data_IF_659258574023
#
_entry.id   IF_659258574023
#
_cell.length_a   1.000
_cell.length_b   1.000
_cell.length_c   1.000
_cell.angle_alpha   90.00
_cell.angle_beta   90.00
_cell.angle_gamma   90.00
#
_symmetry.space_group_name_H-M   'P 1'
#
loop_
_entity.id
_entity.type
_entity.pdbx_description
1 polymer ?
#
# COMPACT_ATOMS: atom_id res chain seq x y z
N UNK A 1 21.34 20.70 -4.77
CA UNK A 1 21.88 21.30 -4.02
C UNK A 1 21.89 20.61 -2.83
N UNK A 2 23.10 20.12 -2.33
CA UNK A 2 23.72 18.87 -0.89
C UNK A 2 23.19 19.82 -0.02
N UNK A 3 22.79 19.83 1.23
CA UNK A 3 23.22 20.40 2.55
C UNK A 3 24.57 20.56 2.43
N UNK A 4 24.94 21.62 2.66
CA UNK A 4 26.49 21.98 3.03
C UNK A 4 27.01 21.21 4.78
N UNK A 5 27.58 19.71 4.49
CA UNK A 5 28.44 19.65 5.96
C UNK A 5 28.66 18.20 5.92
N UNK A 6 28.57 16.92 4.96
CA UNK A 6 29.13 15.96 5.29
C UNK A 6 29.53 15.15 3.86
N UNK A 7 30.66 14.70 4.01
CA UNK A 7 31.80 14.04 3.01
C UNK A 7 30.85 12.54 2.88
N UNK A 8 31.03 11.86 1.69
CA UNK A 8 30.86 10.65 2.09
C UNK A 8 31.26 9.50 3.19
N UNK A 9 32.97 10.00 3.38
CA UNK A 9 33.30 9.59 4.68
C UNK A 9 33.13 10.03 5.82
N UNK A 10 32.26 11.35 6.20
CA UNK A 10 31.87 11.91 7.53
C UNK A 10 30.78 11.02 7.58
N UNK A 11 29.99 10.81 6.36
CA UNK A 11 28.37 9.99 6.70
C UNK A 11 28.50 8.38 7.12
N UNK A 12 29.58 8.10 6.20
CA UNK A 12 29.74 6.37 6.15
C UNK A 12 30.52 6.67 8.12
N UNK A 13 30.94 7.12 8.59
CA UNK A 13 31.18 7.51 9.97
C UNK A 13 30.82 7.85 10.81
N UNK A 14 29.62 8.95 10.67
CA UNK A 14 28.68 9.05 11.62
C UNK A 14 27.85 7.52 11.40
N UNK A 15 26.52 7.28 10.05
CA UNK A 15 26.39 5.93 10.17
C UNK A 15 27.02 4.86 11.51
N UNK A 16 28.24 4.22 11.15
CA UNK A 16 28.97 3.67 12.04
C UNK A 16 28.91 3.94 13.70
N UNK A 17 29.51 4.86 13.54
CA UNK A 17 28.72 5.55 15.23
C UNK A 17 27.54 5.50 15.62
N UNK A 18 26.57 5.82 15.09
CA UNK A 18 24.82 5.89 15.33
C UNK A 18 24.57 4.61 15.17
N UNK A 19 25.12 3.47 14.60
CA UNK A 19 24.57 1.61 14.26
C UNK A 19 25.75 1.13 15.10
N UNK A 20 26.86 1.45 16.35
CA UNK A 20 27.55 0.69 16.69
C UNK A 20 26.69 -0.04 17.58
N UNK A 21 25.59 0.25 18.45
CA UNK A 21 25.10 -0.13 19.31
C UNK A 21 24.10 -1.59 18.89
N UNK A 22 23.68 -1.67 17.64
CA UNK A 22 22.80 -2.42 16.50
C UNK A 22 23.48 -3.90 17.06
N UNK A 23 22.74 -4.57 17.50
CA UNK A 23 22.73 -6.04 17.42
C UNK A 23 22.28 -6.73 15.80
N UNK A 24 23.54 -6.89 14.90
CA UNK A 24 22.87 -7.67 13.68
C UNK A 24 22.26 -8.43 13.62
N UNK A 25 22.15 -9.58 14.80
CA UNK A 25 21.46 -11.04 14.84
C UNK A 25 20.24 -10.27 14.80
N UNK A 26 20.05 -9.18 16.20
CA UNK A 26 18.88 -9.29 16.64
C UNK A 26 17.50 -8.74 15.08
N UNK A 27 18.05 -8.57 14.25
CA UNK A 27 16.82 -7.81 12.97
C UNK A 27 16.19 -9.48 12.46
N UNK A 28 17.44 -10.14 11.86
CA UNK A 28 17.02 -12.09 11.67
C UNK A 28 15.70 -12.36 12.75
N UNK A 29 16.36 -12.35 13.67
CA UNK A 29 15.56 -13.23 14.85
C UNK A 29 14.27 -13.01 15.23
N UNK A 30 14.40 -11.01 15.41
CA UNK A 30 13.20 -10.46 15.47
C UNK A 30 12.00 -10.88 14.59
N UNK A 31 12.58 -10.97 12.91
CA UNK A 31 11.77 -11.11 11.99
C UNK A 31 10.93 -12.23 11.85
N UNK A 32 12.13 -13.69 12.34
CA UNK A 32 11.25 -15.10 12.46
C UNK A 32 10.52 -14.98 13.53
N UNK A 33 10.50 -14.14 14.68
CA UNK A 33 9.19 -14.62 16.21
C UNK A 33 8.25 -13.66 15.46
N UNK A 34 8.30 -12.62 15.00
CA UNK A 34 7.01 -11.74 13.99
C UNK A 34 6.46 -12.90 13.07
N UNK A 35 6.82 -13.28 12.27
CA UNK A 35 6.52 -14.46 11.52
C UNK A 35 6.03 -15.54 11.99
N UNK A 36 6.78 -16.50 12.79
CA UNK A 36 6.04 -17.38 13.86
C UNK A 36 4.53 -16.75 14.50
N UNK A 37 4.29 -15.76 15.03
CA UNK A 37 3.37 -15.13 15.97
C UNK A 37 2.63 -14.53 14.78
N UNK A 38 2.88 -14.15 13.88
CA UNK A 38 1.34 -13.46 12.99
C UNK A 38 1.28 -15.08 11.88
N UNK A 39 1.72 -16.43 12.24
CA UNK A 39 1.18 -17.70 11.23
C UNK A 39 0.23 -18.24 12.80
N UNK A 40 0.55 -18.39 14.02
CA UNK A 40 0.10 -18.94 15.13
C UNK A 40 -1.27 -17.79 15.21
N UNK A 41 -1.24 -17.05 14.89
CA UNK A 41 -2.38 -16.20 15.59
C UNK A 41 -3.69 -15.53 14.29
N UNK A 42 -3.02 -16.01 12.62
CA UNK A 42 -3.22 -16.07 11.43
C UNK A 42 -3.58 -14.71 11.14
N UNK A 43 -2.83 -13.79 11.78
CA UNK A 43 -3.03 -12.60 11.29
C UNK A 43 -1.94 -12.44 9.37
N UNK A 44 -2.41 -11.17 8.63
CA UNK A 44 -1.95 -11.46 7.26
C UNK A 44 -0.81 -10.53 7.53
N UNK A 45 0.13 -11.10 7.09
CA UNK A 45 1.33 -10.25 7.10
C UNK A 45 1.67 -9.78 5.26
N UNK A 46 2.71 -8.96 5.50
CA UNK A 46 2.68 -7.59 4.52
C UNK A 46 4.54 -7.60 4.31
N UNK A 47 4.81 -7.45 3.22
CA UNK A 47 6.63 -6.20 3.53
C UNK A 47 6.28 -5.20 2.94
N UNK A 48 7.80 -4.45 3.43
CA UNK A 48 7.44 -2.56 3.23
C UNK A 48 8.69 -2.29 2.37
N UNK A 49 7.99 -2.00 1.26
CA UNK A 49 9.60 -1.56 0.47
C UNK A 49 10.48 -2.55 -0.12
N UNK A 50 9.93 -3.29 -0.41
CA UNK A 50 10.78 -4.39 -1.53
C UNK A 50 11.55 -3.87 -2.32
N UNK A 51 12.69 -3.89 -2.69
CA UNK A 51 13.69 -3.22 -3.78
C UNK A 51 14.23 -4.41 -5.11
N UNK A 52 14.18 -5.33 -4.09
CA UNK A 52 14.95 -6.65 -4.82
C UNK A 52 14.31 -7.89 -5.16
N UNK A 53 14.46 -8.78 -5.95
CA UNK A 53 13.95 -10.00 -6.29
C UNK A 53 14.26 -10.68 -4.86
N UNK A 54 14.81 -11.01 -4.32
CA UNK A 54 15.73 -11.37 -2.78
C UNK A 54 14.44 -11.00 -1.80
N UNK A 55 14.11 -9.27 -1.92
CA UNK A 55 13.67 -9.21 -0.45
C UNK A 55 11.94 -9.88 -1.23
N UNK A 56 11.33 -9.50 -2.16
CA UNK A 56 10.41 -10.35 -2.26
C UNK A 56 10.34 -11.73 -2.02
N UNK A 57 11.21 -12.72 -2.71
CA UNK A 57 11.72 -13.89 -2.27
C UNK A 57 11.67 -14.32 -1.03
N UNK A 58 12.25 -13.86 -0.09
CA UNK A 58 12.21 -13.56 1.43
C UNK A 58 11.02 -13.56 2.21
N UNK A 59 10.53 -12.49 1.52
CA UNK A 59 8.92 -11.98 1.93
C UNK A 59 7.62 -12.84 2.06
N UNK A 60 7.99 -13.61 0.42
CA UNK A 60 7.16 -14.33 0.37
C UNK A 60 7.04 -16.07 0.80
N UNK A 61 8.60 -16.44 1.36
CA UNK A 61 8.93 -17.39 2.34
C UNK A 61 8.39 -17.07 3.83
N UNK A 62 8.10 -16.10 3.86
CA UNK A 62 7.83 -15.65 5.09
C UNK A 62 6.52 -15.59 5.13
N UNK A 63 5.32 -15.98 4.11
CA UNK A 63 3.92 -16.27 3.76
C UNK A 63 3.36 -14.70 3.73
N UNK A 64 4.20 -13.40 3.35
CA UNK A 64 3.44 -12.60 3.47
C UNK A 64 2.69 -12.13 2.11
N UNK A 65 1.53 -11.71 2.43
CA UNK A 65 0.65 -11.69 0.92
C UNK A 65 0.25 -10.39 0.16
N UNK A 66 1.03 -9.72 0.53
CA UNK A 66 1.48 -8.39 -0.22
C UNK A 66 2.78 -7.59 -0.51
N UNK A 67 3.03 -7.04 -1.31
CA UNK A 67 4.45 -5.84 -0.96
C UNK A 67 4.29 -4.54 -0.72
N UNK A 68 3.81 -3.82 0.36
CA UNK A 68 3.40 -2.76 0.98
C UNK A 68 4.91 -2.01 -0.03
N UNK A 69 4.17 -0.69 -0.86
CA UNK A 69 4.99 0.40 -1.21
C UNK A 69 6.49 -0.11 -1.58
N UNK A 70 6.77 -1.15 -3.19
CA UNK A 70 7.49 -1.85 -3.82
C UNK A 70 8.35 -0.62 -4.20
N UNK A 71 9.88 -0.56 -3.93
CA UNK A 71 10.08 0.86 -4.59
C UNK A 71 11.22 0.21 -6.16
N UNK A 72 11.01 -1.05 -5.99
CA UNK A 72 11.24 -0.78 -7.43
C UNK A 72 10.41 -1.79 -9.06
N UNK A 73 10.29 -1.32 -10.23
CA UNK A 73 9.34 -2.07 -10.85
C UNK A 73 9.54 -3.62 -10.88
N UNK A 74 11.02 -4.16 -10.60
CA UNK A 74 12.09 -5.43 -10.53
C UNK A 74 10.64 -6.21 -9.46
N UNK A 75 10.91 -5.85 -8.37
CA UNK A 75 9.70 -5.81 -7.01
C UNK A 75 8.77 -5.98 -7.11
N UNK A 76 8.12 -5.01 -7.85
CA UNK A 76 6.40 -5.11 -7.83
C UNK A 76 5.86 -6.23 -8.60
N UNK A 77 7.18 -6.65 -10.47
CA UNK A 77 6.48 -8.04 -11.11
C UNK A 77 6.73 -8.88 -10.08
N UNK A 78 7.72 -9.26 -9.55
CA UNK A 78 8.31 -10.24 -8.80
C UNK A 78 6.95 -10.73 -7.64
N UNK A 79 6.90 -9.88 -7.02
CA UNK A 79 5.79 -9.94 -5.76
C UNK A 79 3.94 -10.45 -6.35
N UNK A 80 3.94 -9.75 -8.14
CA UNK A 80 2.93 -10.39 -8.36
C UNK A 80 3.04 -11.95 -9.64
N UNK A 81 4.06 -12.17 -9.55
CA UNK A 81 4.42 -13.34 -10.07
C UNK A 81 4.11 -14.52 -8.74
N UNK A 82 4.41 -14.11 -7.51
CA UNK A 82 4.17 -14.83 -6.43
C UNK A 82 2.86 -14.85 -6.00
N UNK A 83 2.20 -14.37 -6.92
CA UNK A 83 0.55 -14.10 -6.26
C UNK A 83 0.16 -13.07 -5.03
N UNK A 84 1.39 -12.22 -4.82
CA UNK A 84 1.16 -11.16 -3.88
C UNK A 84 0.49 -9.82 -4.07
N UNK A 85 -0.37 -9.23 -3.65
CA UNK A 85 -0.56 -8.11 -4.26
C UNK A 85 0.41 -6.88 -3.83
N UNK A 86 0.02 -5.67 -4.98
CA UNK A 86 0.58 -4.76 -4.33
C UNK A 86 -0.34 -3.72 -3.70
N UNK A 87 0.53 -2.60 -2.64
CA UNK A 87 -0.07 -1.76 -2.29
C UNK A 87 0.72 -0.62 -2.41
N UNK A 88 -0.25 0.14 -2.82
CA UNK A 88 0.26 1.71 -3.43
C UNK A 88 -0.03 2.82 -2.41
N UNK A 89 0.96 3.96 -2.11
CA UNK A 89 0.12 5.24 -1.24
C UNK A 89 -0.79 6.19 -1.84
N UNK A 90 -1.45 6.32 -1.56
CA UNK A 90 -2.59 7.45 -2.25
C UNK A 90 -2.19 8.62 -2.01
N UNK A 91 -1.12 9.23 -1.42
CA UNK A 91 -0.84 10.40 -1.50
C UNK A 91 0.15 11.11 -2.84
N UNK A 92 0.96 9.43 -2.83
CA UNK A 92 1.95 9.66 -4.01
C UNK A 92 1.15 9.48 -5.37
N UNK A 93 0.18 8.81 -5.47
CA UNK A 93 -0.81 8.73 -6.45
C UNK A 93 -1.12 9.62 -7.03
N UNK A 94 -1.93 10.56 -6.11
CA UNK A 94 -2.60 12.15 -6.33
C UNK A 94 -2.09 13.13 -6.98
N UNK A 95 -0.82 12.84 -5.81
CA UNK A 95 0.27 14.45 -6.06
C UNK A 95 1.33 13.47 -8.01
N UNK A 96 0.95 12.52 -8.17
CA UNK A 96 1.75 11.91 -9.39
C UNK A 96 3.37 11.82 -9.38
N UNK A 97 3.99 11.54 -8.22
CA UNK A 97 5.49 11.65 -8.46
C UNK A 97 5.56 10.83 -7.43
N UNK A 98 7.00 9.87 -7.42
CA UNK A 98 7.69 9.26 -6.33
C UNK A 98 8.42 10.71 -5.82
N UNK A 99 8.87 10.53 -4.52
CA UNK A 99 10.05 11.67 -4.03
C UNK A 99 10.76 11.36 -4.61
N UNK A 100 11.52 10.05 -4.49
CA UNK A 100 12.83 9.64 -4.31
C UNK A 100 13.49 9.16 -5.83
N UNK A 101 12.65 8.83 -6.50
CA UNK A 101 12.85 7.98 -7.84
C UNK A 101 12.62 6.66 -7.79
N UNK A 102 12.16 6.15 -6.82
CA UNK A 102 11.57 4.78 -6.84
C UNK A 102 10.29 4.91 -7.64
N UNK A 103 9.49 3.45 -7.76
CA UNK A 103 8.40 3.22 -8.50
C UNK A 103 7.40 4.17 -8.60
N UNK A 104 6.55 4.97 -8.74
CA UNK A 104 5.39 5.35 -8.76
C UNK A 104 4.16 4.66 -8.14
N UNK A 105 3.40 4.87 -7.84
CA UNK A 105 1.52 4.28 -7.75
C UNK A 105 1.05 4.20 -8.99
N UNK A 106 1.26 5.79 -9.90
CA UNK A 106 0.51 5.76 -11.17
C UNK A 106 1.61 5.32 -12.05
N UNK A 107 2.54 4.67 -11.97
CA UNK A 107 3.24 3.35 -13.18
C UNK A 107 3.11 2.33 -12.38
N UNK A 108 2.96 1.49 -11.46
CA UNK A 108 1.59 0.52 -11.28
C UNK A 108 0.53 0.24 -11.67
N UNK A 109 0.13 1.41 -11.33
CA UNK A 109 -1.51 0.99 -12.25
C UNK A 109 -0.92 1.43 -13.74
N UNK A 110 0.00 1.91 -14.40
CA UNK A 110 -0.15 1.83 -15.76
C UNK A 110 0.22 0.37 -16.11
N UNK A 111 1.39 0.06 -15.54
CA UNK A 111 1.77 -1.25 -16.22
C UNK A 111 0.76 -2.58 -15.39
N UNK A 112 -0.15 -2.20 -14.68
CA UNK A 112 -1.28 -3.27 -14.07
C UNK A 112 -0.85 -3.83 -13.02
N UNK A 113 0.10 -3.52 -12.24
CA UNK A 113 0.61 -4.16 -11.22
C UNK A 113 -0.23 -3.60 -10.08
N UNK A 114 -1.44 -2.28 -10.06
CA UNK A 114 -1.62 -1.75 -8.95
C UNK A 114 -2.78 -2.70 -8.21
N UNK A 115 -2.51 -3.28 -7.52
CA UNK A 115 -3.80 -3.94 -6.45
C UNK A 115 -4.92 -3.12 -5.50
N UNK A 116 -4.22 -2.50 -4.19
CA UNK A 116 -4.48 -1.83 -3.53
C UNK A 116 -4.10 -0.39 -3.48
N UNK A 117 -5.14 0.83 -2.96
CA UNK A 117 -4.56 1.49 -2.58
C UNK A 117 -5.01 1.84 -0.79
N UNK A 118 -3.55 2.42 -0.11
CA UNK A 118 -3.94 2.56 1.27
C UNK A 118 -3.89 4.29 1.56
N UNK A 119 -3.89 4.74 2.64
CA UNK A 119 -3.99 6.15 3.03
C UNK A 119 -2.56 6.82 3.01
N UNK A 120 -1.67 5.70 3.66
CA UNK A 120 -0.35 6.19 3.90
C UNK A 120 -0.65 7.28 5.28
N UNK A 121 -0.34 8.69 4.80
CA UNK A 121 -0.36 9.62 5.97
C UNK A 121 -1.85 10.65 5.30
N UNK A 122 -2.08 10.41 4.61
CA UNK A 122 -3.52 11.42 4.05
C UNK A 122 -4.75 10.63 3.90
N UNK A 123 -5.49 10.00 4.76
CA UNK A 123 -6.90 9.42 4.56
C UNK A 123 -7.83 9.71 3.37
N UNK A 124 -8.39 10.92 2.99
CA UNK A 124 -8.50 11.74 1.98
C UNK A 124 -8.24 11.12 0.54
N UNK A 125 -7.16 11.24 0.46
CA UNK A 125 -6.59 10.71 -0.73
C UNK A 125 -6.57 9.17 -1.47
N UNK A 126 -6.96 8.46 -0.89
CA UNK A 126 -7.71 6.92 -0.92
C UNK A 126 -8.61 7.34 -2.07
N UNK A 127 -9.76 8.05 -1.99
CA UNK A 127 -11.03 8.60 -2.12
C UNK A 127 -11.08 8.99 -3.55
N UNK A 128 -9.90 10.30 -3.54
CA UNK A 128 -9.46 10.73 -4.79
C UNK A 128 -8.50 9.72 -5.83
N UNK A 129 -8.02 9.06 -5.36
CA UNK A 129 -7.24 7.91 -5.80
C UNK A 129 -7.87 7.32 -6.69
N UNK A 130 -8.95 6.56 -6.18
CA UNK A 130 -10.11 5.70 -6.65
C UNK A 130 -10.72 6.16 -7.83
N UNK A 131 -11.07 7.74 -7.34
CA UNK A 131 -11.66 8.17 -8.64
C UNK A 131 -11.04 9.08 -10.07
N UNK A 132 -9.64 8.80 -9.95
CA UNK A 132 -8.21 9.45 -10.47
C UNK A 132 -8.07 7.99 -11.28
N UNK A 133 -8.29 7.01 -10.76
CA UNK A 133 -7.91 5.78 -12.14
C UNK A 133 -9.18 5.47 -13.05
N UNK A 134 -10.45 6.13 -12.45
CA UNK A 134 -11.13 6.19 -13.42
C UNK A 134 -11.53 7.09 -14.62
N UNK A 135 -10.45 8.36 -14.33
CA UNK A 135 -10.33 9.48 -15.10
C UNK A 135 -9.14 8.78 -16.05
N UNK A 136 -9.08 9.62 -17.11
CA UNK A 136 -8.06 9.83 -17.94
C UNK A 136 -6.84 9.93 -17.20
N UNK A 137 -5.55 9.20 -17.58
CA UNK A 137 -5.15 8.60 -18.41
C UNK A 137 -5.32 7.52 -18.48
N UNK A 138 -5.91 6.68 -17.02
CA UNK A 138 -5.99 5.25 -16.79
C UNK A 138 -7.04 5.01 -17.72
N UNK A 139 -8.35 5.51 -17.14
CA UNK A 139 -9.77 4.80 -17.95
C UNK A 139 -9.85 3.66 -17.40
N UNK A 140 -9.77 3.42 -16.14
CA UNK A 140 -10.08 2.21 -15.73
C UNK A 140 -11.84 1.87 -15.03
N UNK A 141 -12.18 0.95 -15.50
CA UNK A 141 -13.49 1.15 -15.25
C UNK A 141 -14.35 1.09 -13.41
N UNK A 142 -15.58 1.76 -13.35
CA UNK A 142 -15.10 2.25 -11.65
C UNK A 142 -15.19 1.23 -10.70
N UNK A 143 -15.96 0.28 -10.66
CA UNK A 143 -15.98 -0.77 -10.17
C UNK A 143 -14.38 -1.48 -9.55
N UNK A 144 -13.52 -1.31 -10.48
CA UNK A 144 -12.13 -1.82 -10.73
C UNK A 144 -11.34 -0.65 -9.30
N UNK A 145 -12.13 0.40 -9.96
CA UNK A 145 -11.24 1.28 -9.45
C UNK A 145 -11.31 1.76 -7.92
N UNK A 146 -12.86 1.38 -7.13
CA UNK A 146 -12.98 1.53 -5.82
C UNK A 146 -12.47 0.46 -5.51
N UNK A 147 -12.66 -0.80 -5.97
CA UNK A 147 -12.38 -2.29 -5.09
C UNK A 147 -10.83 -1.96 -4.84
N UNK A 148 -9.64 -1.25 -5.25
CA UNK A 148 -8.48 -0.91 -4.86
C UNK A 148 -8.78 -0.63 -2.96
N UNK A 149 -10.10 0.40 -2.92
CA UNK A 149 -9.83 0.70 -1.19
C UNK A 149 -11.04 0.22 -0.82
N UNK A 150 -11.26 -0.80 -1.30
CA UNK A 150 -12.77 -1.36 -0.38
C UNK A 150 -13.13 -2.74 -0.57
N UNK A 151 -13.33 -3.54 -1.80
CA UNK A 151 -13.12 -5.09 -2.23
C UNK A 151 -12.06 -5.77 -1.69
N UNK A 152 -10.64 -5.30 -2.43
CA UNK A 152 -9.35 -5.09 -2.59
C UNK A 152 -8.45 -5.71 -0.87
N UNK A 153 -8.56 -4.86 0.02
CA UNK A 153 -8.37 -4.79 1.37
C UNK A 153 -8.81 -5.69 2.26
N UNK A 154 -9.93 -5.46 1.71
CA UNK A 154 -11.25 -6.47 2.78
C UNK A 154 -11.33 -7.75 2.20
N UNK A 155 -10.56 -8.40 1.37
CA UNK A 155 -10.40 -9.58 0.58
C UNK A 155 -8.51 -10.06 1.44
N UNK A 156 -8.07 -9.19 1.07
CA UNK A 156 -6.85 -9.57 1.46
C UNK A 156 -6.59 -9.77 2.85
N UNK A 157 -7.03 -9.07 3.83
CA UNK A 157 -7.23 -9.10 5.13
C UNK A 157 -8.05 -10.50 5.76
N UNK A 158 -8.51 -10.94 4.66
CA UNK A 158 -9.95 -12.32 5.50
C UNK A 158 -11.26 -11.76 5.76
N UNK A 159 -11.80 -10.97 5.65
CA UNK A 159 -13.03 -9.54 5.92
C UNK A 159 -13.69 -10.10 4.58
N UNK A 160 -14.54 -11.26 4.33
CA UNK A 160 -15.61 -11.79 3.88
C UNK A 160 -16.95 -11.12 3.80
N UNK A 161 -16.92 -10.40 5.08
CA UNK A 161 -18.23 -9.59 5.01
C UNK A 161 -18.80 -8.47 4.97
N UNK A 162 -17.42 -7.87 4.10
CA UNK A 162 -17.32 -6.07 3.66
C UNK A 162 -16.69 -6.19 2.20
N UNK A 163 -16.82 -4.92 1.85
CA UNK A 163 -15.65 -4.18 1.25
C UNK A 163 -16.97 -4.15 -0.69
N UNK A 164 -17.96 -4.70 -0.49
CA UNK A 164 -18.90 -5.15 -1.69
C UNK A 164 -20.37 -4.66 -1.53
N UNK A 165 -21.04 -3.87 -2.47
CA UNK A 165 -22.57 -3.73 -2.11
C UNK A 165 -23.01 -4.75 -2.65
N UNK A 166 -23.87 -5.84 -1.60
CA UNK A 166 -24.15 -6.91 -1.77
C UNK A 166 -25.04 -7.38 -0.79
N UNK A 167 -26.17 -8.07 -1.11
CA UNK A 167 -26.79 -8.96 -0.36
C UNK A 167 -26.21 -9.48 0.33
N UNK A 168 -26.25 -9.76 1.89
CA UNK A 168 -25.60 -10.60 3.12
C UNK A 168 -24.47 -9.92 3.51
N UNK A 169 -23.62 -8.83 2.40
CA UNK A 169 -22.61 -8.19 3.28
C UNK A 169 -23.12 -7.21 4.59
N UNK A 170 -22.04 -6.67 4.89
CA UNK A 170 -22.46 -5.67 6.26
C UNK A 170 -22.75 -4.31 5.18
N UNK A 171 -23.88 -3.37 5.47
CA UNK A 171 -24.23 -2.50 5.23
C UNK A 171 -23.38 -0.94 6.00
N UNK A 172 -21.92 -1.35 5.84
CA UNK A 172 -20.67 -0.32 6.04
C UNK A 172 -20.78 0.51 4.26
N UNK A 173 -21.61 1.34 4.15
CA UNK A 173 -21.66 2.38 3.04
C UNK A 173 -21.04 3.44 3.37
N UNK A 174 -20.65 4.41 1.84
CA UNK A 174 -20.07 5.97 1.55
C UNK A 174 -20.93 6.40 0.73
N UNK A 175 -21.54 7.38 0.65
CA UNK A 175 -22.28 8.39 -0.16
C UNK A 175 -21.57 9.14 -1.23
N UNK A 176 -20.73 9.07 -1.62
CA UNK A 176 -19.88 9.89 -2.45
C UNK A 176 -20.59 11.17 -3.69
N UNK A 177 -20.27 12.80 -3.46
CA UNK A 177 -20.73 13.66 -4.21
C UNK A 177 -19.22 13.99 -5.28
N UNK A 178 -19.46 13.92 -6.64
CA UNK A 178 -18.44 14.80 -7.31
C UNK A 178 -18.55 16.09 -7.57
N UNK A 179 -17.86 16.73 -6.37
CA UNK A 179 -17.77 18.35 -6.52
C UNK A 179 -17.77 18.78 -7.89
N UNK A 180 -17.89 20.48 -8.37
CA UNK A 180 -17.67 20.85 -9.21
C UNK A 180 -16.46 20.90 -9.89
N UNK A 181 -15.69 20.97 -8.84
CA UNK A 181 -14.25 21.16 -9.02
C UNK A 181 -13.43 19.34 -9.51
N UNK A 182 -14.78 18.34 -9.56
CA UNK A 182 -14.10 17.16 -9.74
C UNK A 182 -13.71 16.35 -8.63
N UNK A 183 -13.67 16.78 -7.34
CA UNK A 183 -13.31 15.88 -6.43
C UNK A 183 -14.20 15.25 -5.75
N UNK A 184 -14.10 13.75 -5.50
CA UNK A 184 -15.07 12.81 -4.64
C UNK A 184 -15.67 13.25 -3.29
N UNK A 185 -16.44 13.86 -2.77
CA UNK A 185 -16.74 14.17 -1.36
C UNK A 185 -17.69 13.09 -0.48
N UNK A 186 -17.12 12.45 0.31
CA UNK A 186 -18.21 11.84 1.22
C UNK A 186 -19.37 12.85 1.85
N UNK A 187 -21.08 12.58 1.42
CA UNK A 187 -21.48 13.13 1.87
C UNK A 187 -22.59 12.34 3.14
N UNK A 188 -22.46 11.08 3.22
CA UNK A 188 -22.81 10.20 4.35
C UNK A 188 -22.41 9.03 4.73
N UNK A 189 -21.95 8.93 5.78
CA UNK A 189 -21.46 7.33 6.04
C UNK A 189 -22.58 6.80 7.03
N UNK A 190 -22.44 5.01 6.21
CA UNK A 190 -23.17 4.22 7.39
C UNK A 190 -22.39 3.02 7.73
N UNK A 191 -23.03 3.04 8.88
CA UNK A 191 -21.85 1.57 9.33
C UNK A 191 -22.74 0.75 10.03
N UNK A 192 -22.89 -0.55 9.35
CA UNK A 192 -23.71 -1.37 9.58
C UNK A 192 -25.58 -1.33 9.69
N UNK A 193 -25.79 -0.79 8.69
CA UNK A 193 -26.84 0.02 8.12
C UNK A 193 -27.57 1.26 9.53
N UNK A 194 -26.37 1.96 10.30
CA UNK A 194 -26.91 3.09 11.00
C UNK A 194 -25.75 4.13 10.32
N UNK A 195 -26.58 5.37 10.08
CA UNK A 195 -25.54 6.84 9.81
C UNK A 195 -25.09 7.00 10.59
N UNK A 196 -23.88 7.54 10.61
CA UNK A 196 -22.88 7.74 11.47
C UNK A 196 -22.17 9.37 11.34
N UNK A 197 -22.28 9.96 9.99
CA UNK A 197 -22.13 10.90 9.78
C UNK A 197 -22.38 11.32 8.24
#
# INVERSE_FOLDING_TARGET
MIRAGTNDDDFHSMLEERTAWRNQEAAPKNRQTIVALAKEYGIALMSHDDESVEHVEESHSDGCIASEFPVSLIAAQKAHEYGMLNVMGAPNFVRGSSHSGNLSARECAELGLLDIISSDYIPLSMLRAAFMLSEAPFNWPMPKAIATVAGNPARLCGLIDRGEIMVGQRADLVQVHIAKNGWPVPRAIWRQGLRVA
#
